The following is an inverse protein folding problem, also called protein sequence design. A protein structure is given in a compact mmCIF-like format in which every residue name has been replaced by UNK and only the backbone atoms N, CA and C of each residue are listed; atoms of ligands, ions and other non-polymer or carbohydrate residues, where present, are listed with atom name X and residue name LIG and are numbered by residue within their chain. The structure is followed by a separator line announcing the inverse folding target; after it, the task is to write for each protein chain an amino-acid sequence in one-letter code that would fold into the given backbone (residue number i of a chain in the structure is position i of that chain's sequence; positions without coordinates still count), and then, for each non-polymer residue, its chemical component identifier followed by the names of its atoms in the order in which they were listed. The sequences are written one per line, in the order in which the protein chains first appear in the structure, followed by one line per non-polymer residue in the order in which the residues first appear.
data_IF_970863453407
#
_entry.id   IF_970863453407
#
_cell.length_a   1.000
_cell.length_b   1.000
_cell.length_c   1.000
_cell.angle_alpha   90.00
_cell.angle_beta   90.00
_cell.angle_gamma   90.00
#
_symmetry.space_group_name_H-M   'P 1'
#
loop_
_entity.id
_entity.type
_entity.pdbx_description
1 polymer ?
#
# COMPACT_ATOMS: atom_id res chain seq x y z
N UNK A 1 -26.65 23.61 2.93
CA UNK A 1 -26.05 22.52 1.91
C UNK A 1 -24.55 22.10 1.40
N UNK A 2 -23.56 23.01 1.74
CA UNK A 2 -22.40 22.27 1.57
C UNK A 2 -21.72 21.70 2.17
N UNK A 3 -21.42 21.89 3.39
CA UNK A 3 -21.22 20.60 4.77
C UNK A 3 -21.42 19.60 4.86
N UNK A 4 -22.25 18.69 4.54
CA UNK A 4 -22.84 17.75 4.27
C UNK A 4 -22.63 17.11 3.69
N UNK A 5 -22.36 17.64 1.96
CA UNK A 5 -22.07 16.80 0.76
C UNK A 5 -20.46 16.57 0.95
N UNK A 6 -19.63 17.68 1.61
CA UNK A 6 -17.85 17.17 1.96
C UNK A 6 -18.07 16.73 3.19
N UNK A 7 -18.95 16.48 4.30
CA UNK A 7 -18.38 15.13 5.08
C UNK A 7 -18.77 14.03 4.56
N UNK A 8 -19.60 14.04 3.41
CA UNK A 8 -20.30 12.61 2.58
C UNK A 8 -19.28 12.16 1.72
N UNK A 9 -18.65 12.95 0.70
CA UNK A 9 -17.50 12.54 0.34
C UNK A 9 -16.77 12.31 1.21
N UNK A 10 -16.07 12.56 1.77
CA UNK A 10 -15.34 12.65 2.92
C UNK A 10 -15.21 11.22 3.20
N UNK A 11 -16.21 10.79 4.09
CA UNK A 11 -16.67 9.55 4.06
C UNK A 11 -16.40 8.73 3.33
N UNK A 12 -16.76 8.97 2.22
CA UNK A 12 -17.16 7.74 0.99
C UNK A 12 -15.40 7.58 0.68
N UNK A 13 -14.49 8.87 0.28
CA UNK A 13 -13.24 8.64 0.39
C UNK A 13 -12.56 7.47 0.99
N UNK A 14 -13.08 7.72 3.02
CA UNK A 14 -12.19 6.81 3.59
C UNK A 14 -12.65 5.48 3.32
N UNK A 15 -13.82 5.59 3.32
CA UNK A 15 -14.57 4.12 3.17
C UNK A 15 -13.95 3.53 1.96
N UNK A 16 -13.46 4.04 0.40
CA UNK A 16 -12.80 3.42 -0.23
C UNK A 16 -11.32 3.25 -0.09
N UNK A 17 -10.85 3.80 0.10
CA UNK A 17 -9.09 3.84 0.65
C UNK A 17 -9.47 2.47 1.04
N UNK A 18 -10.06 2.55 2.34
CA UNK A 18 -9.99 1.19 3.78
C UNK A 18 -10.16 0.07 2.52
N UNK A 19 -11.32 0.06 1.89
CA UNK A 19 -11.88 -1.30 1.50
C UNK A 19 -11.14 -1.62 0.22
N UNK A 20 -10.28 -0.64 -0.83
CA UNK A 20 -9.19 -0.92 -1.84
C UNK A 20 -7.99 -1.64 -0.79
N UNK A 21 -7.84 -1.16 0.01
CA UNK A 21 -6.59 -1.38 1.14
C UNK A 21 -7.02 -2.94 1.36
N UNK A 22 -8.28 -3.05 2.12
CA UNK A 22 -8.39 -4.83 2.15
C UNK A 22 -8.44 -5.71 1.34
N UNK A 23 -8.82 -5.27 0.09
CA UNK A 23 -9.37 -6.18 -1.07
C UNK A 23 -7.74 -6.56 -1.51
N UNK A 24 -7.01 -5.53 -1.92
CA UNK A 24 -5.51 -5.96 -2.15
C UNK A 24 -4.41 -7.01 -0.83
N UNK A 25 -4.95 -6.39 0.19
CA UNK A 25 -4.34 -7.16 1.38
C UNK A 25 -4.77 -8.78 1.18
N UNK A 26 -6.00 -8.99 1.54
CA UNK A 26 -6.82 -10.30 1.09
C UNK A 26 -6.04 -10.65 -0.13
N UNK A 27 -6.60 -10.27 -1.64
CA UNK A 27 -5.53 -10.86 -2.70
C UNK A 27 -4.02 -11.40 -2.15
N UNK A 28 -3.50 -10.63 -1.64
CA UNK A 28 -1.92 -11.00 -1.46
C UNK A 28 -1.81 -12.28 -0.10
N UNK A 29 -2.89 -11.72 0.82
CA UNK A 29 -2.84 -13.28 1.70
C UNK A 29 -3.52 -14.34 1.18
N UNK A 30 -4.31 -14.56 0.05
CA UNK A 30 -5.34 -15.73 -0.15
C UNK A 30 -4.86 -16.14 -1.41
N UNK A 31 -3.99 -15.06 -2.08
CA UNK A 31 -3.78 -15.58 -3.53
C UNK A 31 -2.16 -16.11 -3.42
N UNK A 32 -1.61 -14.32 -3.85
CA UNK A 32 -0.14 -13.73 -3.94
C UNK A 32 0.48 -15.00 -3.21
N UNK A 33 0.49 -15.12 -1.88
CA UNK A 33 1.48 -15.96 -0.72
C UNK A 33 1.48 -16.95 -1.03
N UNK A 34 0.18 -17.68 -1.17
CA UNK A 34 -0.04 -19.01 -1.35
C UNK A 34 0.18 -19.73 -2.59
N UNK A 35 0.29 -19.03 -3.42
CA UNK A 35 0.61 -19.23 -4.82
C UNK A 35 2.50 -19.06 -4.44
N UNK A 36 3.05 -18.00 -4.18
CA UNK A 36 4.34 -17.97 -4.04
C UNK A 36 4.99 -19.16 -3.14
N UNK A 37 4.25 -19.68 -2.03
CA UNK A 37 4.48 -20.99 -0.92
C UNK A 37 4.48 -21.95 -2.00
N UNK A 38 4.03 -22.55 -3.02
CA UNK A 38 4.27 -23.43 -4.13
C UNK A 38 5.39 -23.59 -4.61
N UNK A 39 6.37 -22.05 -5.04
CA UNK A 39 7.07 -22.13 -5.75
C UNK A 39 8.60 -21.86 -5.65
N UNK A 40 8.27 -20.99 -4.48
CA UNK A 40 9.56 -20.19 -3.82
C UNK A 40 8.82 -20.33 -2.11
N UNK A 41 8.83 -21.31 -1.10
CA UNK A 41 8.87 -21.57 -0.04
C UNK A 41 9.66 -21.00 1.09
N UNK A 42 11.26 -21.05 0.65
CA UNK A 42 12.32 -20.77 1.45
C UNK A 42 11.74 -18.43 1.56
N UNK A 43 11.26 -18.42 0.27
CA UNK A 43 11.58 -16.62 0.46
C UNK A 43 10.03 -16.20 1.15
N UNK A 44 8.93 -17.28 1.09
CA UNK A 44 7.92 -16.86 1.67
C UNK A 44 7.71 -16.48 2.81
N UNK A 45 8.39 -17.26 3.44
CA UNK A 45 9.00 -17.02 5.05
C UNK A 45 9.06 -15.49 5.24
N UNK A 46 9.99 -15.22 4.74
CA UNK A 46 10.30 -13.91 4.98
C UNK A 46 9.14 -12.78 4.54
N UNK A 47 8.40 -12.61 3.22
CA UNK A 47 7.74 -12.02 2.86
C UNK A 47 7.05 -12.20 1.40
N UNK A 48 6.16 -11.42 0.98
CA UNK A 48 5.67 -11.90 -0.30
C UNK A 48 5.88 -11.10 -1.71
N UNK A 49 6.26 -11.31 -2.11
CA UNK A 49 7.44 -11.17 -3.58
C UNK A 49 6.43 -10.11 -4.09
N UNK A 50 4.96 -10.32 -4.38
CA UNK A 50 4.22 -8.62 -5.05
C UNK A 50 3.39 -8.28 -3.76
N UNK A 51 3.55 -7.45 -3.10
CA UNK A 51 2.62 -7.09 -1.82
C UNK A 51 2.15 -5.70 -2.48
N UNK A 52 0.92 -6.17 -2.93
CA UNK A 52 -0.05 -5.05 -3.06
C UNK A 52 -0.06 -4.31 -2.17
N UNK A 53 -0.30 -4.25 -0.81
CA UNK A 53 -0.88 -2.98 0.04
C UNK A 53 0.17 -2.42 0.18
N UNK A 54 1.24 -2.21 -0.75
CA UNK A 54 2.05 -0.73 -0.65
C UNK A 54 1.96 -0.38 -1.90
N UNK A 55 1.51 -0.76 -3.05
CA UNK A 55 0.94 -0.14 -3.91
C UNK A 55 -0.09 1.26 -3.86
N UNK A 56 -0.82 0.27 -2.87
CA UNK A 56 -2.52 0.75 -2.24
C UNK A 56 -1.76 2.23 -1.76
N UNK A 57 -0.59 1.91 -0.63
CA UNK A 57 -0.46 3.19 0.64
C UNK A 57 0.14 4.53 -0.65
N UNK A 58 1.01 3.91 -1.44
CA UNK A 58 1.35 4.45 -2.67
C UNK A 58 0.62 5.56 -3.18
N UNK A 59 -0.03 5.00 -3.70
CA UNK A 59 -1.24 5.34 -5.13
C UNK A 59 -1.83 6.27 -3.97
N UNK A 60 -2.61 6.16 -2.93
CA UNK A 60 -3.52 6.89 -1.91
C UNK A 60 -2.79 7.87 -1.16
N UNK A 61 -1.18 7.91 -0.75
CA UNK A 61 -0.98 9.31 -0.07
C UNK A 61 -0.44 9.97 -1.40
N UNK A 62 0.09 9.42 -2.80
CA UNK A 62 0.27 10.30 -4.03
C UNK A 62 -0.99 11.32 -4.06
N UNK A 63 -1.87 10.88 -4.35
CA UNK A 63 -3.55 11.41 -4.60
C UNK A 63 -3.94 12.26 -3.59
N UNK A 64 -3.93 11.74 -2.22
CA UNK A 64 -4.78 12.05 -0.95
C UNK A 64 -3.97 13.09 0.35
N UNK A 65 -2.81 12.61 -0.51
CA UNK A 65 -1.73 13.48 0.63
C UNK A 65 -2.09 12.72 2.30
N UNK A 66 -1.81 13.20 3.60
CA UNK A 66 -1.76 12.89 4.66
C UNK A 66 -3.44 12.21 5.19
N UNK A 67 -4.59 12.96 3.94
CA UNK A 67 -5.75 12.24 4.37
C UNK A 67 -6.05 10.88 4.47
N UNK A 68 -4.96 10.22 3.61
CA UNK A 68 -5.12 8.97 3.40
C UNK A 68 -4.43 8.02 4.65
N UNK A 69 -3.42 8.80 5.50
CA UNK A 69 -2.97 8.22 6.10
C UNK A 69 -4.05 7.18 7.67
N UNK A 70 -4.96 7.75 7.97
CA UNK A 70 -5.76 7.40 8.28
C UNK A 70 -6.95 6.18 7.89
N UNK A 71 -7.58 5.99 7.33
CA UNK A 71 -8.56 5.32 6.28
C UNK A 71 -7.28 4.08 5.73
N UNK A 72 -6.12 4.20 5.36
CA UNK A 72 -4.82 3.18 4.99
C UNK A 72 -4.50 2.21 6.74
N UNK A 73 -4.83 3.08 7.73
CA UNK A 73 -4.17 2.59 9.28
C UNK A 73 -5.25 1.24 9.18
N UNK A 74 -6.89 1.95 8.58
CA UNK A 74 -8.28 1.54 9.67
C UNK A 74 -7.83 0.56 8.28
N UNK A 75 -7.84 0.25 7.41
CA UNK A 75 -7.66 -0.83 5.77
C UNK A 75 -6.83 -1.79 6.82
N UNK A 76 -5.26 -1.52 6.92
CA UNK A 76 -4.52 -2.40 8.01
C UNK A 76 -4.82 -3.07 8.68
N UNK A 77 -5.48 -2.05 9.72
CA UNK A 77 -6.54 -3.24 11.18
C UNK A 77 -7.21 -4.18 10.75
N UNK A 78 -8.47 -3.51 9.62
CA UNK A 78 -9.51 -4.24 9.29
C UNK A 78 -8.95 -5.71 8.43
N UNK A 79 -7.56 -6.04 7.29
CA UNK A 79 -7.12 -6.91 7.44
C UNK A 79 -5.99 -7.92 8.13
N UNK A 80 -5.84 -7.24 8.69
CA UNK A 80 -5.71 -8.08 10.34
C UNK A 80 -6.53 -8.68 10.61
N UNK A 81 -7.73 -8.02 11.51
CA UNK A 81 -9.16 -8.89 11.66
C UNK A 81 -9.86 -10.07 10.79
N UNK A 82 -9.42 -9.41 9.42
CA UNK A 82 -9.92 -10.52 8.98
C UNK A 82 -9.14 -11.85 8.12
N UNK A 83 -7.86 -11.46 7.99
CA UNK A 83 -6.78 -12.52 7.16
C UNK A 83 -5.90 -13.30 8.17
N UNK A 84 -5.53 -12.50 9.31
CA UNK A 84 -4.67 -13.10 10.18
C UNK A 84 -5.45 -14.19 11.45
N UNK A 85 -4.77 -15.05 12.08
CA UNK A 85 -5.59 -15.70 13.25
C UNK A 85 -5.81 -15.25 13.78
N UNK A 86 -6.98 -15.50 15.13
CA UNK A 86 -6.90 -15.27 16.30
C UNK A 86 -5.97 -15.45 17.37
N UNK A 87 -5.41 -16.35 17.66
CA UNK A 87 -4.19 -16.91 17.98
C UNK A 87 -3.20 -16.23 17.63
N UNK A 88 -2.78 -16.08 16.57
CA UNK A 88 -1.51 -15.20 16.09
C UNK A 88 -1.48 -13.54 16.34
N UNK A 89 -2.64 -13.08 16.20
CA UNK A 89 -2.87 -11.99 16.42
C UNK A 89 -3.37 -11.47 17.77
N UNK A 90 -3.31 -12.38 19.06
CA UNK A 90 -3.55 -12.04 20.18
C UNK A 90 -2.14 -12.13 20.87
N UNK A 91 -1.62 -13.06 20.22
CA UNK A 91 -0.07 -13.35 20.65
C UNK A 91 0.80 -11.61 19.91
N UNK A 92 0.57 -11.83 18.96
CA UNK A 92 1.74 -10.67 18.42
C UNK A 92 1.16 -8.97 18.68
N UNK A 93 0.12 -9.14 19.75
CA UNK A 93 -0.61 -7.68 20.05
C UNK A 93 0.37 -7.19 21.12
N UNK A 94 1.14 -5.95 21.18
CA UNK A 94 1.11 -4.23 21.01
C UNK A 94 2.05 -4.60 19.09
N UNK A 95 2.89 -6.08 18.71
CA UNK A 95 3.80 -5.74 17.78
C UNK A 95 2.81 -5.50 16.59
N UNK A 96 1.90 -5.86 15.86
CA UNK A 96 0.89 -5.52 14.99
C UNK A 96 0.71 -3.97 14.97
N UNK A 97 0.24 -3.45 16.00
CA UNK A 97 -0.64 -2.10 16.18
C UNK A 97 0.62 -0.96 15.32
N UNK A 98 1.68 -1.52 16.15
CA UNK A 98 3.03 -0.52 15.94
C UNK A 98 3.20 -0.77 14.58
N UNK A 99 3.49 -1.96 13.70
CA UNK A 99 3.90 -2.26 12.50
C UNK A 99 2.72 -1.81 11.43
N UNK A 100 1.59 -1.25 11.82
CA UNK A 100 -0.08 -0.89 11.27
C UNK A 100 0.77 0.63 11.30
N UNK A 101 1.19 1.59 12.58
CA UNK A 101 1.24 2.38 12.26
C UNK A 101 2.58 3.01 11.51
N UNK A 102 3.71 2.23 11.96
CA UNK A 102 4.93 2.24 10.77
C UNK A 102 4.60 2.37 9.05
N UNK A 103 3.80 1.35 8.95
CA UNK A 103 3.35 1.17 7.22
C UNK A 103 2.56 1.91 7.29
N UNK A 104 1.39 2.57 7.73
CA UNK A 104 0.86 3.28 7.08
C UNK A 104 1.21 4.98 7.24
N UNK A 105 2.30 5.33 7.95
CA UNK A 105 3.17 6.60 7.81
C UNK A 105 4.17 6.40 6.63
N UNK A 106 5.04 5.36 6.53
CA UNK A 106 6.35 5.45 6.14
C UNK A 106 6.44 5.81 4.87
N UNK A 107 5.43 5.67 3.87
CA UNK A 107 5.09 6.23 2.59
C UNK A 107 4.73 7.76 2.65
N UNK A 108 3.99 8.26 3.77
CA UNK A 108 3.78 9.67 3.62
C UNK A 108 5.02 10.77 4.15
N UNK A 109 5.90 9.75 4.93
CA UNK A 109 7.24 9.84 5.13
C UNK A 109 7.98 10.30 4.16
N UNK A 110 7.91 8.93 3.12
CA UNK A 110 9.10 9.54 1.94
C UNK A 110 8.62 10.77 1.32
N UNK A 111 6.98 11.06 1.21
CA UNK A 111 6.72 12.21 -0.22
C UNK A 111 7.05 13.30 0.84
N UNK A 112 6.93 13.34 2.40
CA UNK A 112 7.34 14.98 3.07
C UNK A 112 8.99 14.79 2.78
N UNK A 113 9.55 13.76 3.11
CA UNK A 113 11.62 13.88 2.83
C UNK A 113 11.67 14.35 0.87
N UNK A 114 10.94 13.80 0.62
CA UNK A 114 11.28 14.36 -1.00
C UNK A 114 10.45 16.13 -1.32
N UNK A 115 9.55 16.18 -0.72
CA UNK A 115 9.12 17.48 -0.65
C UNK A 115 10.26 18.23 -0.01
N UNK A 116 10.76 18.04 1.32
CA UNK A 116 11.96 18.88 1.95
C UNK A 116 13.07 19.20 0.83
N UNK A 117 13.42 18.11 0.09
CA UNK A 117 14.77 18.64 -0.98
C UNK A 117 14.01 19.07 -2.37
N UNK A 118 12.87 19.68 -2.52
CA UNK A 118 12.01 20.04 -3.49
C UNK A 118 11.35 19.62 -4.59
N UNK A 119 11.29 18.01 -4.50
CA UNK A 119 10.57 17.41 -5.11
C UNK A 119 8.92 17.75 -4.83
N UNK A 120 8.19 17.63 -5.36
CA UNK A 120 6.84 18.20 -5.12
C UNK A 120 6.16 16.55 -6.23
N UNK A 121 6.46 15.30 -5.56
CA UNK A 121 6.06 14.51 -6.48
C UNK A 121 4.53 14.25 -6.00
N UNK A 122 3.67 14.84 -5.29
CA UNK A 122 1.93 14.68 -5.31
C UNK A 122 1.12 15.05 -6.58
N UNK A 123 -0.28 14.45 -6.38
CA UNK A 123 -0.79 14.65 -7.56
C UNK A 123 -0.55 15.81 -7.85
N UNK A 124 -0.62 16.59 -8.80
CA UNK A 124 -0.50 17.77 -9.04
C UNK A 124 -2.29 18.01 -10.21
N UNK A 125 -2.38 18.77 -10.91
CA UNK A 125 -3.88 19.14 -11.10
C UNK A 125 -4.15 18.27 -12.14
N UNK A 126 -3.23 18.01 -13.43
CA UNK A 126 -3.54 16.92 -14.28
C UNK A 126 -3.76 15.70 -13.92
N UNK A 127 -3.42 15.32 -12.69
CA UNK A 127 -2.86 13.89 -12.01
C UNK A 127 -2.38 12.99 -12.82
N UNK A 128 -1.89 13.27 -13.54
CA UNK A 128 -0.97 12.44 -14.46
C UNK A 128 0.29 11.18 -13.69
N UNK A 129 0.07 10.41 -14.11
CA UNK A 129 1.17 9.35 -13.48
C UNK A 129 2.69 9.69 -13.79
N UNK A 130 2.82 9.54 -13.07
CA UNK A 130 5.13 10.27 -13.52
C UNK A 130 5.22 8.81 -12.61
N UNK A 131 5.47 7.22 -13.50
CA UNK A 131 5.56 6.37 -13.48
C UNK A 131 7.11 6.11 -12.55
N UNK A 132 8.08 6.63 -12.99
CA UNK A 132 10.02 7.02 -12.23
C UNK A 132 9.17 7.64 -11.40
N UNK A 133 8.44 8.80 -11.14
CA UNK A 133 8.82 9.54 -9.38
C UNK A 133 8.15 8.39 -8.89
N UNK A 134 6.87 7.99 -9.09
CA UNK A 134 6.02 7.21 -8.08
C UNK A 134 7.05 5.50 -7.40
N UNK A 135 8.05 4.98 -8.81
CA UNK A 135 8.52 4.34 -8.37
C UNK A 135 9.73 4.33 -7.15
N UNK A 136 10.20 5.57 -7.32
CA UNK A 136 11.39 6.00 -6.99
C UNK A 136 11.06 6.51 -5.19
N UNK A 137 9.86 7.04 -5.04
CA UNK A 137 9.18 7.22 -3.72
C UNK A 137 9.24 5.82 -3.54
N UNK A 138 8.18 5.03 -3.61
CA UNK A 138 7.68 3.68 -3.28
C UNK A 138 8.98 2.69 -2.97
N UNK A 139 10.00 2.86 -3.60
CA UNK A 139 11.42 2.56 -3.15
C UNK A 139 11.86 3.07 -2.01
N UNK A 140 11.81 4.25 -1.93
CA UNK A 140 12.34 5.16 -0.61
C UNK A 140 11.78 4.87 1.00
N UNK A 141 10.09 5.06 0.22
CA UNK A 141 8.45 4.61 1.02
C UNK A 141 9.15 3.08 2.05
N UNK A 142 9.76 1.93 0.77
CA UNK A 142 9.96 0.68 1.40
C UNK A 142 10.91 0.44 2.27
N UNK A 143 12.27 1.31 1.44
CA UNK A 143 13.37 1.47 2.80
C UNK A 143 12.91 1.96 4.35
N UNK A 144 11.91 2.78 4.24
CA UNK A 144 11.32 3.54 5.44
C UNK A 144 10.59 2.18 6.17
N UNK A 145 9.97 1.42 5.76
CA UNK A 145 9.33 0.68 5.85
C UNK A 145 9.83 -0.28 6.48
N UNK A 146 10.63 -0.56 5.79
CA UNK A 146 11.39 -2.26 6.51
C UNK A 146 12.66 -1.63 7.77
N UNK A 147 12.99 -0.09 7.47
CA UNK A 147 13.60 0.08 9.05
C UNK A 147 12.71 0.37 9.85
N UNK A 148 11.57 0.68 10.04
CA UNK A 148 11.04 0.66 11.20
C UNK A 148 9.78 -0.65 11.45
N UNK A 149 10.10 -1.53 10.44
CA UNK A 149 9.32 -2.77 10.65
C UNK A 149 10.23 -3.48 11.66
N UNK A 150 11.99 -3.49 11.02
CA UNK A 150 13.00 -4.25 11.93
C UNK A 150 13.63 -3.49 13.58
N UNK A 151 12.67 -2.42 13.14
CA UNK A 151 12.65 -1.86 14.91
C UNK A 151 11.62 -2.40 15.77
N UNK A 152 10.21 -2.75 15.07
CA UNK A 152 8.92 -3.15 15.61
C UNK A 152 8.98 -4.44 15.93
N UNK A 153 10.08 -5.52 15.10
CA UNK A 153 9.99 -6.87 15.25
C UNK A 153 11.17 -7.40 16.04
N UNK A 154 12.33 -6.38 16.01
CA UNK A 154 13.35 -6.90 16.99
C UNK A 154 13.62 -7.87 17.51
N UNK A 155 12.77 -7.86 18.38
CA UNK A 155 12.53 -9.01 19.13
C UNK A 155 12.21 -10.42 19.34
N UNK A 156 12.14 -10.64 17.69
CA UNK A 156 11.59 -11.62 16.86
C UNK A 156 12.36 -11.59 16.08
N UNK A 157 13.24 -11.30 15.01
CA UNK A 157 13.67 -11.71 13.88
C UNK A 157 15.24 -11.73 14.22
N UNK A 158 16.16 -12.83 13.87
CA UNK A 158 17.44 -12.95 14.30
C UNK A 158 18.28 -12.41 13.30
N UNK A 159 19.53 -11.38 14.14
CA UNK A 159 19.93 -10.67 13.89
C UNK A 159 20.78 -11.22 12.36
N UNK A 160 20.82 -12.47 11.60
CA UNK A 160 21.82 -12.59 10.59
C UNK A 160 20.48 -12.55 9.13
N UNK A 161 18.97 -12.88 9.95
CA UNK A 161 18.44 -12.79 9.01
C UNK A 161 17.48 -11.21 8.71
N UNK A 162 18.20 -10.04 8.93
CA UNK A 162 17.58 -8.84 8.75
C UNK A 162 17.93 -8.49 7.63
N UNK A 163 18.75 -8.79 6.88
CA UNK A 163 19.19 -8.17 5.90
C UNK A 163 18.66 -8.80 4.47
N UNK A 164 18.38 -10.52 4.46
CA UNK A 164 17.51 -11.12 3.73
C UNK A 164 15.95 -10.44 3.82
N UNK A 165 15.94 -10.32 4.96
CA UNK A 165 14.06 -9.76 4.99
C UNK A 165 13.82 -8.34 4.54
N UNK A 166 14.21 -7.63 4.64
CA UNK A 166 14.60 -6.63 3.96
C UNK A 166 14.92 -6.20 2.36
N UNK A 167 15.42 -6.90 2.43
CA UNK A 167 15.99 -6.99 0.84
C UNK A 167 14.31 -7.63 0.21
N UNK A 168 13.54 -8.77 0.59
CA UNK A 168 12.55 -9.22 -0.09
C UNK A 168 11.53 -8.82 0.46
N UNK A 169 11.28 -7.90 1.74
CA UNK A 169 10.68 -6.73 1.66
C UNK A 169 10.37 -5.05 0.67
N UNK A 170 11.49 -5.08 -0.01
CA UNK A 170 11.58 -3.79 -0.97
C UNK A 170 11.38 -4.57 -2.19
N UNK A 171 11.87 -5.26 -2.31
CA UNK A 171 11.48 -6.42 -3.85
C UNK A 171 10.04 -6.53 -3.92
N UNK A 172 9.66 -6.98 -3.02
CA UNK A 172 7.84 -7.29 -3.26
C UNK A 172 7.56 -5.85 -2.70
N UNK A 173 7.67 -4.94 -2.63
CA UNK A 173 6.79 -3.33 -2.34
C UNK A 173 6.81 -3.16 -3.49
N UNK A 174 8.36 -2.83 -4.44
CA UNK A 174 8.27 -2.48 -5.83
C UNK A 174 7.43 -2.95 -6.61
N UNK A 175 7.37 -4.39 -6.63
CA UNK A 175 6.85 -5.13 -7.36
C UNK A 175 5.27 -4.85 -7.35
N UNK A 176 4.34 -4.89 -6.01
CA UNK A 176 3.63 -4.61 -5.94
C UNK A 176 3.13 -3.20 -6.14
N UNK A 177 4.04 -2.62 -6.11
CA UNK A 177 3.56 -0.91 -6.43
C UNK A 177 3.20 -0.96 -7.99
N UNK A 178 4.55 -1.80 -8.89
CA UNK A 178 4.23 -1.97 -10.59
C UNK A 178 3.07 -2.47 -10.84
N UNK A 179 2.71 -3.57 -10.16
CA UNK A 179 1.33 -4.08 -10.35
C UNK A 179 0.09 -3.30 -10.16
N UNK A 180 -0.06 -2.31 -8.90
CA UNK A 180 -0.89 -1.52 -9.07
C UNK A 180 -1.18 -0.76 -10.09
N UNK A 181 0.01 0.16 -10.56
CA UNK A 181 0.32 1.02 -11.42
C UNK A 181 -0.41 0.49 -12.62
N UNK A 182 0.01 -0.93 -12.82
CA UNK A 182 -0.44 -1.32 -14.05
C UNK A 182 -1.71 -1.64 -14.44
N UNK A 183 -2.59 -2.54 -13.05
CA UNK A 183 -3.81 -1.81 -12.73
C UNK A 183 -4.54 -1.22 -13.18
N UNK A 184 -3.81 0.02 -12.08
CA UNK A 184 -4.91 1.13 -12.93
C UNK A 184 -4.71 2.02 -13.88
N UNK A 185 -3.73 1.41 -14.69
CA UNK A 185 -3.34 1.64 -16.20
C UNK A 185 -4.42 1.03 -17.02
N UNK A 186 -4.92 -0.27 -16.54
CA UNK A 186 -6.14 -0.96 -17.36
C UNK A 186 -7.24 -0.82 -17.41
N UNK A 187 -7.64 -0.22 -15.71
CA UNK A 187 -8.68 0.02 -15.36
C UNK A 187 -9.08 1.18 -16.04
N UNK A 188 -8.12 2.51 -16.40
CA UNK A 188 -8.31 3.69 -16.60
C UNK A 188 -8.54 3.52 -18.41
N UNK A 189 -7.67 2.58 -19.08
CA UNK A 189 -7.92 2.45 -20.58
C UNK A 189 -9.37 1.56 -20.65
N UNK A 190 -9.69 0.95 -19.70
CA UNK A 190 -11.29 0.07 -20.27
C UNK A 190 -11.92 1.71 -20.08
N UNK A 191 -12.34 2.28 -18.76
CA UNK A 191 -12.98 3.29 -18.36
C UNK A 191 -13.31 4.17 -19.84
N UNK A 192 -12.10 4.60 -20.46
CA UNK A 192 -12.21 5.27 -21.57
C UNK A 192 -12.86 5.17 -22.65
N UNK A 193 -12.34 3.72 -23.12
CA UNK A 193 -13.11 3.04 -24.45
C UNK A 193 -14.27 2.93 -23.92
N UNK A 194 -14.95 2.55 -23.10
CA UNK A 194 -16.47 2.01 -22.77
C UNK A 194 -17.27 3.23 -22.73
N UNK A 195 -16.51 4.41 -22.45
CA UNK A 195 -17.07 6.07 -22.25
C UNK A 195 -17.23 6.62 -23.75
N UNK A 196 -16.33 5.98 -24.40
CA UNK A 196 -16.31 6.20 -26.11
C UNK A 196 -17.65 5.68 -26.81
N UNK A 197 -17.66 4.66 -26.69
CA UNK A 197 -19.07 3.48 -27.16
C UNK A 197 -19.98 4.36 -26.70
N UNK A 198 -20.37 5.07 -25.70
CA UNK A 198 -21.62 5.77 -25.49
C UNK A 198 -22.18 7.21 -25.82
N UNK A 199 -21.28 8.06 -26.68
CA UNK A 199 -20.92 9.18 -27.65
C UNK A 199 -22.39 8.58 -28.54
N UNK A 200 -23.61 9.49 -28.40
CA UNK A 200 -24.62 9.41 -29.31
C UNK A 200 -24.32 9.75 -30.96
N UNK A 201 -24.10 8.85 -31.89
CA UNK A 201 -24.45 9.36 -33.40
C UNK A 201 -25.48 10.03 -33.29
N UNK A 202 -25.17 10.87 -34.05
CA UNK A 202 -26.68 12.32 -34.22
C UNK A 202 -27.71 11.90 -35.08
#
# INVERSE_FOLDING_TARGET
MSRFYQLLSSVQGFAVITAVYVICHGLTALVVTPVQNLFLPEITVFASLAYLPHGVRVLCIWLFGWKAVLPLAAGALLSELLFTTSGVRELMEPVLLQSIGVGAFSVFAAFEIAWLFGWDLYAGQSRRIAWTGLLAIGGLASVINSLGQTVVFSGLIFPDDQLPVMTVYAVGDLIGLAVCMFALMLIFRWLRLAGQGRSPQG
#
